data_IF_480418096201
#
_entry.id   IF_480418096201
#
_cell.length_a   1.000
_cell.length_b   1.000
_cell.length_c   1.000
_cell.angle_alpha   90.00
_cell.angle_beta   90.00
_cell.angle_gamma   90.00
#
_symmetry.space_group_name_H-M   'P 1'
#
loop_
_entity.id
_entity.type
_entity.pdbx_description
1 polymer ?
#
# COMPACT_ATOMS: atom_id res chain seq x y z
N UNK A 1 -4.17 -14.55 -51.36
CA UNK A 1 -3.12 -13.41 -50.60
C UNK A 1 -3.67 -12.82 -49.63
N UNK A 2 -4.89 -11.74 -49.53
CA UNK A 2 -4.77 -11.28 -48.87
C UNK A 2 -5.49 -11.61 -47.07
N UNK A 3 -5.68 -12.77 -47.39
CA UNK A 3 -6.19 -13.62 -45.67
C UNK A 3 -4.58 -14.09 -44.81
N UNK A 4 -3.58 -14.27 -46.00
CA UNK A 4 -2.64 -14.26 -44.86
C UNK A 4 -1.84 -12.99 -44.92
N UNK A 5 -2.15 -12.03 -45.45
CA UNK A 5 -1.35 -10.50 -44.38
C UNK A 5 -2.74 -10.35 -43.37
N UNK A 6 -3.84 -10.76 -43.17
CA UNK A 6 -5.13 -10.14 -42.40
C UNK A 6 -4.63 -11.23 -41.30
N UNK A 7 -4.11 -12.67 -41.15
CA UNK A 7 -3.52 -13.56 -40.54
C UNK A 7 -2.21 -12.76 -39.62
N UNK A 8 -1.38 -12.50 -40.56
CA UNK A 8 0.15 -11.69 -39.58
C UNK A 8 -0.52 -10.55 -39.09
N UNK A 9 -1.12 -9.64 -39.18
CA UNK A 9 -1.52 -8.86 -39.70
C UNK A 9 -2.03 -8.88 -37.42
N UNK A 10 -3.61 -9.82 -38.21
CA UNK A 10 -3.96 -9.94 -36.47
C UNK A 10 -3.35 -10.64 -35.27
N UNK A 11 -2.36 -12.00 -35.46
CA UNK A 11 -1.04 -11.93 -34.83
C UNK A 11 -0.04 -11.04 -34.16
N UNK A 12 0.12 -9.90 -35.39
CA UNK A 12 1.18 -8.48 -34.64
C UNK A 12 0.67 -8.00 -33.86
N UNK A 13 -1.05 -7.59 -33.96
CA UNK A 13 -1.80 -6.88 -33.14
C UNK A 13 -2.30 -7.56 -31.50
N UNK A 14 -2.53 -8.98 -31.89
CA UNK A 14 -1.95 -9.71 -30.57
C UNK A 14 -0.72 -9.48 -29.89
N UNK A 15 0.41 -9.75 -30.13
CA UNK A 15 1.53 -9.97 -29.28
C UNK A 15 1.46 -8.52 -29.04
N UNK A 16 1.56 -7.41 -29.81
CA UNK A 16 1.38 -5.94 -29.22
C UNK A 16 1.05 -5.84 -28.12
N UNK A 17 -0.78 -5.87 -27.79
CA UNK A 17 -1.48 -5.82 -26.75
C UNK A 17 -1.13 -7.20 -25.66
N UNK A 18 -0.42 -8.43 -25.93
CA UNK A 18 -0.18 -9.07 -24.86
C UNK A 18 1.60 -8.58 -24.24
N UNK A 19 2.39 -7.82 -24.89
CA UNK A 19 3.23 -6.81 -24.53
C UNK A 19 2.88 -5.88 -23.57
N UNK A 20 2.00 -5.32 -24.43
CA UNK A 20 1.11 -3.88 -23.38
C UNK A 20 0.63 -4.29 -22.11
N UNK A 21 -0.29 -5.19 -22.16
CA UNK A 21 -0.95 -5.75 -21.26
C UNK A 21 0.44 -6.25 -19.83
N UNK A 22 1.60 -6.87 -20.66
CA UNK A 22 2.16 -7.31 -19.65
C UNK A 22 3.31 -5.99 -19.00
N UNK A 23 3.66 -5.02 -19.65
CA UNK A 23 3.76 -4.31 -19.10
C UNK A 23 3.00 -3.19 -18.21
N UNK A 24 1.45 -3.25 -18.50
CA UNK A 24 1.09 -2.21 -17.49
C UNK A 24 0.71 -3.20 -16.29
N UNK A 25 0.88 -4.25 -16.55
CA UNK A 25 0.92 -5.06 -15.18
C UNK A 25 1.50 -5.02 -14.04
N UNK A 26 2.61 -4.50 -14.71
CA UNK A 26 4.18 -4.07 -13.44
C UNK A 26 3.86 -2.77 -13.09
N UNK A 27 2.94 -1.98 -13.64
CA UNK A 27 2.58 -1.01 -12.97
C UNK A 27 2.24 -0.66 -11.59
N UNK A 28 2.24 0.24 -10.57
CA UNK A 28 1.34 0.35 -9.76
C UNK A 28 0.27 1.52 -9.57
N UNK A 29 -0.70 1.12 -9.30
CA UNK A 29 -2.12 1.84 -9.61
C UNK A 29 -2.58 1.95 -8.61
N UNK A 30 -2.62 3.14 -7.71
CA UNK A 30 -2.91 3.82 -5.99
C UNK A 30 -4.21 3.81 -6.74
N UNK A 31 -5.43 3.39 -6.10
CA UNK A 31 -6.80 3.81 -5.96
C UNK A 31 -7.39 5.03 -5.34
N UNK A 32 -6.46 5.33 -4.17
CA UNK A 32 -6.66 6.64 -3.19
C UNK A 32 -5.48 7.45 -3.48
N UNK A 33 -5.79 8.61 -4.02
CA UNK A 33 -4.32 9.64 -4.31
C UNK A 33 -3.96 10.23 -3.38
N UNK A 34 -4.25 10.03 -1.92
CA UNK A 34 -3.24 10.45 -1.03
C UNK A 34 -2.47 9.35 -0.45
N UNK A 35 -3.15 8.17 -1.13
CA UNK A 35 -1.81 6.73 -0.68
C UNK A 35 -0.64 6.99 -1.60
N UNK A 36 -1.41 7.66 -3.09
CA UNK A 36 -0.24 7.92 -3.92
C UNK A 36 0.64 8.57 -3.77
N UNK A 37 0.04 9.96 -3.13
CA UNK A 37 1.08 10.96 -2.40
C UNK A 37 2.04 10.50 -1.47
N UNK A 38 1.36 9.74 -1.03
CA UNK A 38 2.02 9.06 0.72
C UNK A 38 3.55 8.89 -0.13
N UNK A 39 3.10 7.36 -0.91
CA UNK A 39 4.36 7.03 -1.59
C UNK A 39 5.58 7.86 -2.00
N UNK A 40 5.06 9.06 -3.31
CA UNK A 40 5.78 9.45 -4.21
C UNK A 40 6.59 10.15 -2.85
N UNK A 41 6.03 11.25 -1.83
CA UNK A 41 6.48 11.67 -0.85
C UNK A 41 7.93 11.62 -0.17
N UNK A 42 7.29 10.02 0.30
CA UNK A 42 8.07 9.69 1.54
C UNK A 42 8.74 8.25 1.78
N UNK A 43 8.58 7.73 0.39
CA UNK A 43 9.48 6.29 0.00
C UNK A 43 10.71 6.26 -0.15
N UNK A 44 11.51 5.92 1.09
CA UNK A 44 13.35 6.30 1.18
C UNK A 44 13.87 4.88 1.24
N UNK A 45 14.24 4.23 0.19
CA UNK A 45 15.00 3.03 0.22
C UNK A 45 14.04 1.76 0.75
N UNK A 46 14.62 1.34 1.98
CA UNK A 46 13.83 0.27 3.14
C UNK A 46 12.49 0.81 3.52
N UNK A 47 12.09 2.47 3.53
CA UNK A 47 11.04 2.68 4.80
C UNK A 47 10.12 3.63 4.23
N UNK A 48 9.22 3.62 4.28
CA UNK A 48 7.84 4.53 4.14
C UNK A 48 7.38 4.80 5.72
N UNK A 49 7.73 6.18 5.83
CA UNK A 49 7.17 7.24 7.15
C UNK A 49 6.75 8.70 7.11
N UNK A 50 5.89 8.79 7.17
CA UNK A 50 5.06 10.60 7.28
C UNK A 50 5.91 11.30 7.86
N UNK A 51 7.04 11.22 8.49
CA UNK A 51 7.86 12.19 9.59
C UNK A 51 8.38 13.41 7.85
N UNK A 52 8.51 14.68 8.52
CA UNK A 52 8.99 15.60 7.66
C UNK A 52 10.25 15.08 7.36
N UNK A 53 11.05 15.00 8.20
CA UNK A 53 12.86 13.74 8.05
C UNK A 53 12.30 12.98 6.45
N UNK A 54 11.59 12.27 6.83
CA UNK A 54 11.45 11.55 5.97
C UNK A 54 11.02 11.85 4.41
N UNK A 55 10.08 12.77 4.58
CA UNK A 55 9.80 13.55 3.44
C UNK A 55 10.99 13.65 2.56
N UNK A 56 10.78 12.93 0.92
CA UNK A 56 11.99 13.30 0.41
C UNK A 56 12.05 14.30 -0.43
N UNK A 57 13.00 15.19 -0.49
CA UNK A 57 13.66 16.33 -0.80
C UNK A 57 13.31 16.52 -2.41
N UNK A 58 12.95 15.35 -3.31
CA UNK A 58 12.37 15.11 -4.78
C UNK A 58 11.83 13.99 -4.56
N UNK A 59 10.41 14.03 -4.80
CA UNK A 59 9.40 13.29 -4.85
C UNK A 59 9.68 12.35 -5.92
N UNK A 60 8.56 10.77 -5.87
CA UNK A 60 8.76 9.83 -6.86
C UNK A 60 7.90 10.48 -8.43
N UNK A 61 9.07 10.90 -9.56
CA UNK A 61 8.21 11.39 -10.68
C UNK A 61 7.50 10.26 -11.36
N UNK A 62 6.70 10.29 -12.12
CA UNK A 62 6.62 9.60 -13.56
C UNK A 62 5.97 7.99 -12.98
N UNK A 63 5.74 7.05 -13.46
CA UNK A 63 5.29 5.91 -13.45
C UNK A 63 5.88 5.14 -12.20
N UNK A 64 5.21 4.87 -11.09
CA UNK A 64 5.59 3.79 -9.95
C UNK A 64 5.48 2.71 -10.63
N UNK A 65 6.50 1.65 -10.51
CA UNK A 65 7.03 0.74 -10.91
C UNK A 65 6.50 -0.81 -9.55
N UNK A 66 5.74 -1.84 -10.01
CA UNK A 66 5.77 -2.29 -8.31
C UNK A 66 7.23 -2.56 -7.54
N UNK A 67 8.28 -3.03 -8.72
CA UNK A 67 9.59 -3.10 -8.12
C UNK A 67 10.53 -2.23 -8.02
N UNK A 68 9.70 -0.83 -7.97
CA UNK A 68 10.40 -0.09 -6.92
C UNK A 68 9.75 -0.18 -5.46
N UNK A 69 8.67 -0.94 -5.34
CA UNK A 69 8.20 -0.92 -3.86
C UNK A 69 8.53 -1.85 -2.95
N UNK A 70 9.25 -3.25 -4.08
CA UNK A 70 9.74 -4.42 -3.51
C UNK A 70 10.86 -4.34 -2.28
N UNK A 71 11.70 -3.21 -2.47
CA UNK A 71 12.38 -2.85 -1.50
C UNK A 71 12.19 -2.80 0.35
N UNK A 72 11.27 -2.07 0.02
CA UNK A 72 10.16 -1.27 1.48
C UNK A 72 9.73 -2.63 2.23
N UNK A 73 10.77 -2.64 3.48
CA UNK A 73 10.15 -3.48 4.58
C UNK A 73 9.65 -2.73 5.60
N UNK A 74 9.22 -1.60 5.58
CA UNK A 74 8.59 -0.86 6.87
C UNK A 74 7.89 0.51 6.50
N UNK A 75 6.60 0.50 6.98
CA UNK A 75 5.71 1.47 6.33
C UNK A 75 4.66 1.65 7.78
N UNK A 76 4.92 2.73 7.68
CA UNK A 76 4.13 3.62 8.93
C UNK A 76 2.97 5.19 7.69
N UNK A 77 1.91 4.88 8.13
CA UNK A 77 0.52 5.37 7.48
C UNK A 77 0.24 6.38 8.53
N UNK A 78 0.39 7.38 8.43
CA UNK A 78 -0.43 8.55 9.13
C UNK A 78 -2.24 9.00 8.96
N UNK A 79 -2.81 8.64 8.92
CA UNK A 79 -4.50 8.89 8.12
C UNK A 79 -4.27 10.60 8.64
N UNK A 80 -4.17 10.71 9.58
CA UNK A 80 -4.05 12.49 10.10
C UNK A 80 -3.59 13.11 8.83
N UNK A 81 -2.44 12.90 8.60
CA UNK A 81 -1.72 14.03 7.39
C UNK A 81 -2.37 14.07 6.50
N UNK A 82 -2.17 12.86 5.69
CA UNK A 82 -2.86 12.32 4.50
C UNK A 82 -4.01 12.20 4.03
N UNK A 83 -4.68 11.30 5.22
CA UNK A 83 -6.34 11.37 4.66
C UNK A 83 -6.68 10.20 3.75
N UNK A 84 -6.17 9.24 3.81
CA UNK A 84 -6.21 7.81 3.20
C UNK A 84 -7.26 7.14 3.52
N UNK A 85 -8.17 7.06 2.43
CA UNK A 85 -9.10 6.36 2.79
C UNK A 85 -9.42 4.61 2.66
N UNK A 86 -8.29 4.70 1.47
CA UNK A 86 -8.03 3.04 0.64
C UNK A 86 -7.11 3.13 0.91
N UNK A 87 -6.77 1.71 1.81
CA UNK A 87 -4.78 0.69 1.87
C UNK A 87 -4.90 -0.25 1.27
N UNK A 88 -5.70 -0.54 0.39
CA UNK A 88 -5.87 -1.60 -0.57
C UNK A 88 -4.63 -1.87 -1.56
N UNK A 89 -3.70 -1.07 -1.62
CA UNK A 89 -3.00 -1.10 -2.54
C UNK A 89 -1.68 -1.72 -1.91
N UNK A 90 -1.63 -1.47 -0.75
CA UNK A 90 -0.37 -2.23 0.44
C UNK A 90 -0.11 -3.53 -0.03
N UNK A 91 -0.71 -3.99 -0.73
CA UNK A 91 -0.75 -5.13 -1.31
C UNK A 91 0.64 -5.64 -2.54
N UNK A 92 1.16 -4.23 -2.69
CA UNK A 92 1.77 -4.11 -3.92
C UNK A 92 3.51 -3.96 -2.95
N UNK A 93 3.66 -3.98 -1.62
CA UNK A 93 4.86 -4.00 -1.04
C UNK A 93 5.29 -5.20 -0.51
N UNK A 94 5.24 -6.30 -1.74
CA UNK A 94 5.18 -7.75 -1.44
C UNK A 94 6.82 -8.70 -0.22
N UNK A 95 7.63 -7.26 0.24
CA UNK A 95 8.45 -7.66 0.94
C UNK A 95 8.26 -6.59 2.15
N UNK A 96 7.26 -6.42 2.66
CA UNK A 96 6.83 -5.18 3.73
C UNK A 96 6.87 -6.48 5.39
N UNK A 97 7.64 -6.00 6.16
CA UNK A 97 7.85 -6.77 7.54
C UNK A 97 7.11 -6.39 8.67
N UNK A 98 7.55 -4.75 8.60
CA UNK A 98 6.30 -3.69 9.67
C UNK A 98 5.42 -3.35 9.15
N UNK A 99 3.67 -3.27 8.92
CA UNK A 99 3.38 -1.78 8.82
C UNK A 99 2.65 -1.40 9.76
N UNK A 100 2.63 -0.43 10.22
CA UNK A 100 2.24 0.66 11.43
C UNK A 100 0.92 1.67 10.95
N UNK A 101 -0.17 1.29 11.20
CA UNK A 101 -1.14 2.39 10.45
C UNK A 101 -1.77 3.34 12.15
N UNK A 102 -2.06 4.59 11.60
CA UNK A 102 -2.20 5.27 12.88
C UNK A 102 -2.79 6.63 12.31
N UNK A 103 -3.57 7.12 13.49
CA UNK A 103 -3.85 8.86 14.00
C UNK A 103 -3.47 9.24 14.62
N UNK A 104 -1.85 9.69 13.92
CA UNK A 104 -0.79 10.34 14.75
C UNK A 104 -1.38 12.00 14.97
N UNK A 105 -1.28 12.09 16.29
CA UNK A 105 -0.73 13.69 16.33
C UNK A 105 0.44 14.34 16.53
N UNK A 106 0.67 15.75 15.73
CA UNK A 106 1.89 16.59 16.11
C UNK A 106 2.07 16.59 17.64
N UNK A 107 1.36 16.66 18.71
CA UNK A 107 1.58 16.98 20.18
C UNK A 107 1.76 15.45 21.08
N UNK A 108 2.56 15.54 21.33
CA UNK A 108 3.32 14.42 22.46
C UNK A 108 2.55 14.50 23.57
N UNK A 109 1.71 13.39 23.52
CA UNK A 109 0.69 12.82 24.64
C UNK A 109 -0.68 12.98 24.36
N UNK A 110 -0.89 13.27 23.05
CA UNK A 110 -2.50 13.06 22.37
C UNK A 110 -2.72 11.63 22.23
N UNK A 111 -3.92 11.42 23.42
CA UNK A 111 -4.35 9.95 23.51
C UNK A 111 -6.07 9.78 22.77
N UNK A 112 -6.18 11.03 21.95
CA UNK A 112 -7.40 10.89 21.40
C UNK A 112 -7.37 9.73 20.37
N UNK A 113 -8.71 8.90 20.37
CA UNK A 113 -8.92 8.06 19.33
C UNK A 113 -9.82 8.37 18.49
N UNK A 114 -9.60 8.14 16.81
CA UNK A 114 -10.45 8.29 15.72
C UNK A 114 -10.55 7.13 15.46
N UNK A 115 -12.47 7.77 14.71
CA UNK A 115 -12.85 6.61 13.58
C UNK A 115 -12.18 6.41 12.76
N UNK A 116 -11.98 4.98 12.25
CA UNK A 116 -11.11 4.48 10.74
C UNK A 116 -11.59 5.01 9.53
N UNK A 117 -12.69 5.77 9.30
CA UNK A 117 -13.28 5.90 8.18
C UNK A 117 -13.52 4.86 7.24
N UNK A 118 -13.72 3.87 7.17
CA UNK A 118 -13.52 2.22 7.01
C UNK A 118 -12.42 2.23 6.16
N UNK A 119 -11.02 2.66 6.78
CA UNK A 119 -9.78 2.49 6.22
C UNK A 119 -9.23 1.19 6.16
N UNK A 120 -9.85 0.27 7.58
CA UNK A 120 -9.44 -0.78 8.07
C UNK A 120 -10.48 -2.34 7.12
N UNK A 121 -11.53 -1.85 6.47
CA UNK A 121 -12.65 -2.60 5.62
C UNK A 121 -11.68 -3.27 4.49
N UNK A 122 -10.12 -2.84 3.58
CA UNK A 122 -9.51 -3.40 2.89
C UNK A 122 -8.10 -3.96 3.70
N UNK A 123 -7.97 -4.02 5.16
CA UNK A 123 -6.75 -4.59 5.43
C UNK A 123 -6.80 -6.26 5.34
N UNK A 124 -7.94 -6.84 4.81
CA UNK A 124 -7.73 -8.35 4.43
C UNK A 124 -6.82 -8.51 3.27
N UNK A 125 -6.98 -7.33 2.73
CA UNK A 125 -5.88 -7.58 1.36
C UNK A 125 -4.52 -8.09 1.46
N UNK A 126 -4.01 -7.43 2.80
CA UNK A 126 -2.25 -7.60 3.32
C UNK A 126 -2.28 -8.96 4.07
N UNK A 127 -3.17 -9.71 4.23
CA UNK A 127 -3.36 -11.31 5.11
C UNK A 127 -2.43 -12.07 4.47
N UNK A 128 -2.31 -11.96 3.30
CA UNK A 128 -1.34 -12.90 2.44
C UNK A 128 0.11 -12.44 1.57
N UNK A 129 0.46 -11.74 2.60
CA UNK A 129 1.92 -10.92 2.59
C UNK A 129 2.78 -11.67 3.44
N UNK A 130 3.53 -12.73 2.52
CA UNK A 130 4.62 -13.59 3.01
C UNK A 130 5.63 -12.94 4.28
N UNK A 131 6.33 -11.88 4.02
CA UNK A 131 7.01 -11.20 5.01
C UNK A 131 6.38 -10.47 6.15
N UNK A 132 5.44 -10.00 6.62
CA UNK A 132 4.47 -9.57 6.94
C UNK A 132 4.56 -10.35 8.73
N UNK A 133 5.59 -9.63 9.57
CA UNK A 133 5.84 -10.36 10.72
C UNK A 133 5.06 -9.34 11.91
N UNK A 134 4.87 -7.85 11.56
CA UNK A 134 4.32 -7.45 12.62
C UNK A 134 3.39 -5.80 11.67
N UNK A 135 1.98 -5.90 12.62
CA UNK A 135 1.06 -5.49 12.07
C UNK A 135 0.94 -4.28 13.09
N UNK A 136 0.54 -3.02 13.42
CA UNK A 136 0.32 -2.25 14.65
C UNK A 136 -0.43 -0.95 14.02
N UNK A 137 -1.01 -1.05 15.08
CA UNK A 137 -2.91 0.45 14.95
C UNK A 137 -2.44 0.41 16.17
N UNK A 138 -2.77 2.38 15.81
CA UNK A 138 -2.77 3.12 16.55
C UNK A 138 -3.65 3.94 16.69
N UNK A 139 -4.03 4.67 17.72
CA UNK A 139 -5.28 5.61 17.85
C UNK A 139 -6.34 5.81 17.24
N UNK A 140 -6.95 3.96 16.58
CA UNK A 140 -8.10 4.07 15.92
C UNK A 140 -9.10 3.36 17.03
N UNK A 141 -10.63 4.00 16.58
CA UNK A 141 -11.51 3.74 17.04
C UNK A 141 -12.16 1.63 16.93
N UNK A 142 -11.22 0.46 18.03
CA UNK A 142 -11.81 -0.41 17.47
C UNK A 142 -12.81 -1.00 18.14
N UNK A 143 -14.05 -1.93 18.22
CA UNK A 143 -13.89 -2.69 19.37
C UNK A 143 -14.00 -4.16 19.51
N UNK A 144 -14.03 -5.11 20.48
CA UNK A 144 -13.78 -5.77 20.84
C UNK A 144 -13.84 -7.05 20.32
N UNK A 145 -14.60 -7.02 18.87
CA UNK A 145 -15.15 -8.33 17.70
C UNK A 145 -13.92 -7.86 16.76
N UNK A 146 -14.02 -6.41 16.30
CA UNK A 146 -12.76 -5.96 15.32
C UNK A 146 -11.40 -6.53 15.73
N UNK A 147 -10.96 -6.00 16.75
CA UNK A 147 -9.62 -6.77 17.75
C UNK A 147 -9.87 -7.89 17.35
N UNK A 148 -10.68 -8.75 17.74
CA UNK A 148 -10.29 -10.53 17.81
C UNK A 148 -10.50 -10.77 16.40
N UNK A 149 -11.22 -10.05 15.15
CA UNK A 149 -11.31 -10.61 13.72
C UNK A 149 -10.18 -10.12 13.23
N UNK A 150 -9.10 -9.26 13.41
CA UNK A 150 -7.83 -8.88 12.79
C UNK A 150 -7.10 -9.75 13.32
N UNK A 151 -6.81 -9.88 14.53
CA UNK A 151 -6.10 -10.64 15.40
C UNK A 151 -5.93 -12.61 14.58
N UNK A 152 -7.50 -12.69 14.42
CA UNK A 152 -7.51 -14.32 13.63
C UNK A 152 -6.89 -13.57 12.05
N UNK A 153 -7.23 -12.76 11.35
CA UNK A 153 -6.87 -12.61 10.01
C UNK A 153 -5.64 -12.87 10.14
N UNK A 154 -4.36 -12.01 10.94
CA UNK A 154 -3.46 -12.05 10.89
C UNK A 154 -2.26 -13.19 12.00
N UNK A 155 -2.82 -14.50 11.69
CA UNK A 155 -1.98 -15.29 12.71
C UNK A 155 -0.49 -15.54 13.17
N UNK A 156 0.15 -14.80 12.01
CA UNK A 156 1.69 -15.25 11.97
C UNK A 156 2.50 -13.87 12.01
N UNK A 157 1.73 -12.95 12.49
CA UNK A 157 1.94 -11.50 12.73
C UNK A 157 1.78 -11.13 14.15
N UNK A 158 2.96 -10.47 14.37
CA UNK A 158 2.59 -9.82 15.95
C UNK A 158 1.56 -8.33 15.73
N UNK A 159 -0.03 -8.74 15.99
CA UNK A 159 -0.25 -7.46 16.16
C UNK A 159 -0.76 -6.53 17.21
N UNK A 160 -0.08 -5.29 17.71
CA UNK A 160 -0.30 -5.02 18.61
C UNK A 160 -1.55 -3.80 18.29
N UNK A 161 -2.25 -3.52 18.89
CA UNK A 161 -3.57 -2.50 18.75
C UNK A 161 -3.47 -1.19 20.43
N UNK A 162 -3.49 -0.30 20.24
CA UNK A 162 -3.30 0.87 20.73
C UNK A 162 -4.09 2.50 20.63
#
# INVERSE_FOLDING_TARGET
MLRKYKKIICATVIIIIVFALYTVNKIAFFHDPEFERLVRETKVNYWMYTTDEDKRHKPLEGIIWKSNLECVGKIYINFREYHIRDISDLIYFKNVESIHLAYSSAYDGDKSIYDDEHVLDNLYKIKDLKYLDDLQLYHLKLDDEDIENIKKMFPNARVIIE
#
